data_IF_525144072227
#
_entry.id   IF_525144072227
#
_cell.length_a   1.000
_cell.length_b   1.000
_cell.length_c   1.000
_cell.angle_alpha   90.00
_cell.angle_beta   90.00
_cell.angle_gamma   90.00
#
_symmetry.space_group_name_H-M   'P 1'
#
loop_
_entity.id
_entity.type
_entity.pdbx_description
1 polymer ?
#
# COMPACT_ATOMS: atom_id res chain seq x y z
N UNK A 1 -4.34 0.43 -3.13
CA UNK A 1 -4.68 0.06 -1.68
C UNK A 1 -5.39 -1.65 -2.09
N UNK A 2 -5.95 -2.39 -0.89
CA UNK A 2 -6.45 -4.11 -0.87
C UNK A 2 -7.68 -3.34 -0.84
N UNK A 3 -9.29 -4.14 -2.00
CA UNK A 3 -10.01 -3.58 -2.05
C UNK A 3 -10.76 -3.83 -0.33
N UNK A 4 -11.32 -3.37 -0.07
CA UNK A 4 -12.19 -2.76 1.54
C UNK A 4 -11.54 -2.96 2.44
N UNK A 5 -10.73 -1.93 2.67
CA UNK A 5 -9.27 -1.74 2.82
C UNK A 5 -9.72 -0.08 3.66
N UNK A 6 -9.52 1.02 5.05
CA UNK A 6 -9.73 1.79 4.67
C UNK A 6 -11.36 2.50 4.81
N UNK A 7 -12.38 1.08 5.31
CA UNK A 7 -13.21 1.77 5.13
C UNK A 7 -14.18 2.01 3.91
N UNK A 8 -13.06 1.80 2.56
CA UNK A 8 -13.41 2.53 1.45
C UNK A 8 -14.60 1.14 0.66
N UNK A 9 -15.20 1.47 0.03
CA UNK A 9 -15.77 0.25 -0.56
C UNK A 9 -14.47 -0.65 -1.76
N UNK A 10 -15.16 -2.03 -1.86
CA UNK A 10 -14.16 -2.82 -2.84
C UNK A 10 -14.09 -2.25 -4.10
N UNK A 11 -14.86 -1.35 -4.72
CA UNK A 11 -14.90 -0.68 -6.26
C UNK A 11 -14.24 0.99 -5.66
N UNK A 12 -13.77 1.17 -5.16
CA UNK A 12 -13.28 2.73 -4.41
C UNK A 12 -12.40 3.00 -5.81
N UNK A 13 -11.60 4.15 -5.81
CA UNK A 13 -10.47 4.17 -7.17
C UNK A 13 -9.15 3.44 -6.53
N UNK A 14 -9.37 4.04 -5.31
CA UNK A 14 -7.84 3.71 -4.65
C UNK A 14 -7.86 2.25 -4.69
N UNK A 15 -8.72 1.22 -4.85
CA UNK A 15 -8.78 -0.24 -5.19
C UNK A 15 -8.50 -0.16 -6.78
N UNK A 16 -9.32 0.04 -7.73
CA UNK A 16 -9.18 -0.60 -8.98
C UNK A 16 -9.03 0.66 -10.02
N UNK A 17 -8.15 1.86 -9.86
CA UNK A 17 -7.85 2.74 -10.46
C UNK A 17 -6.33 3.07 -10.37
N UNK A 18 -5.97 2.84 -9.14
CA UNK A 18 -4.43 3.19 -8.54
C UNK A 18 -3.81 1.70 -7.82
N UNK A 19 -2.78 1.69 -7.58
CA UNK A 19 -1.87 0.63 -6.71
C UNK A 19 -1.08 1.69 -6.16
N UNK A 20 -0.54 1.19 -4.46
CA UNK A 20 0.25 2.05 -3.76
C UNK A 20 1.57 1.23 -3.90
N UNK A 21 2.53 2.12 -4.75
CA UNK A 21 4.17 1.36 -4.26
C UNK A 21 4.72 1.09 -3.06
N UNK A 22 3.75 1.51 -1.96
CA UNK A 22 4.10 1.68 -0.93
C UNK A 22 4.90 -0.32 -0.05
N UNK A 23 4.04 -1.28 -0.96
CA UNK A 23 4.73 -2.19 -0.63
C UNK A 23 5.76 -2.68 -1.22
N UNK A 24 6.68 -2.00 -2.35
CA UNK A 24 8.18 -2.04 -2.54
C UNK A 24 9.37 -1.50 -1.54
N UNK A 25 8.65 -0.54 -0.40
CA UNK A 25 9.47 -0.32 0.33
C UNK A 25 9.39 -1.32 1.72
N UNK A 26 10.85 -1.54 1.85
CA UNK A 26 11.35 -2.57 2.70
C UNK A 26 10.59 -1.64 4.23
N UNK A 27 9.85 -2.43 5.12
CA UNK A 27 9.71 -1.64 6.63
C UNK A 27 11.14 -1.47 7.29
N UNK A 28 12.23 -2.52 7.07
CA UNK A 28 13.26 -2.69 7.73
C UNK A 28 14.36 -2.41 6.47
N UNK A 29 15.32 -1.83 7.15
CA UNK A 29 16.53 -1.67 6.27
C UNK A 29 17.84 -2.64 5.82
N UNK A 30 18.24 -2.77 4.66
CA UNK A 30 18.86 -3.59 4.80
C UNK A 30 19.87 -4.15 5.23
N UNK A 31 19.69 -5.65 5.18
CA UNK A 31 20.91 -6.41 6.24
C UNK A 31 22.31 -5.46 6.28
N UNK A 32 22.98 -5.36 7.09
CA UNK A 32 24.48 -4.88 7.33
C UNK A 32 25.31 -5.92 7.87
N UNK A 33 26.30 -6.20 7.09
CA UNK A 33 27.05 -7.26 7.79
C UNK A 33 27.62 -6.56 9.48
N UNK A 34 27.55 -6.10 9.75
CA UNK A 34 27.96 -5.62 10.81
C UNK A 34 26.49 -5.85 12.39
N UNK A 35 25.48 -5.64 11.47
CA UNK A 35 24.54 -5.21 12.85
C UNK A 35 23.48 -6.57 12.85
N UNK A 36 23.95 -6.75 13.88
CA UNK A 36 23.46 -7.98 14.52
C UNK A 36 21.47 -8.18 14.56
N UNK A 37 21.06 -7.23 14.13
CA UNK A 37 19.33 -6.58 14.32
C UNK A 37 19.12 -5.68 13.07
N UNK A 38 18.40 -6.37 12.73
CA UNK A 38 17.26 -5.32 11.44
C UNK A 38 16.57 -4.40 11.78
N UNK A 39 17.00 -3.27 11.65
CA UNK A 39 16.89 -1.87 11.91
C UNK A 39 15.13 -1.62 11.17
N UNK A 40 14.46 -1.08 11.93
CA UNK A 40 13.22 -0.69 11.32
C UNK A 40 13.48 0.64 9.91
N UNK A 41 12.69 1.11 8.90
CA UNK A 41 12.52 2.27 7.87
C UNK A 41 12.69 3.06 8.20
N UNK A 42 11.82 3.27 9.67
CA UNK A 42 11.37 4.48 10.17
C UNK A 42 12.23 5.68 10.38
N UNK A 43 12.03 6.71 10.73
CA UNK A 43 12.89 7.86 10.88
C UNK A 43 12.34 8.10 12.66
N UNK A 44 14.03 8.07 13.19
CA UNK A 44 14.36 7.88 14.59
C UNK A 44 13.53 9.30 15.42
N UNK A 45 13.02 9.92 14.81
CA UNK A 45 12.79 11.12 15.94
C UNK A 45 11.46 11.44 15.53
N UNK A 46 10.73 11.13 14.66
CA UNK A 46 9.21 10.97 14.27
C UNK A 46 8.41 9.55 14.24
N UNK A 47 9.01 8.83 14.09
CA UNK A 47 8.94 7.26 13.87
C UNK A 47 7.80 6.91 12.56
N UNK A 48 7.73 8.58 11.85
CA UNK A 48 6.97 8.18 10.67
C UNK A 48 8.12 7.27 9.35
N UNK A 49 7.58 6.79 8.20
CA UNK A 49 7.91 6.27 7.10
C UNK A 49 8.96 7.14 6.78
N UNK A 50 9.98 6.64 6.24
CA UNK A 50 11.07 8.15 5.89
C UNK A 50 11.25 7.73 4.34
N UNK A 51 10.93 9.32 3.83
CA UNK A 51 11.13 9.28 2.64
C UNK A 51 12.25 8.64 1.64
N UNK A 52 11.83 7.48 0.65
CA UNK A 52 13.19 7.15 -0.32
C UNK A 52 12.96 7.32 -1.32
N UNK A 53 14.18 7.58 -2.25
CA UNK A 53 14.62 7.32 -3.44
C UNK A 53 14.80 5.82 -3.72
N UNK A 54 13.68 5.47 -4.42
CA UNK A 54 13.68 4.11 -5.60
C UNK A 54 13.99 4.28 -6.81
N UNK A 55 14.70 2.87 -7.11
CA UNK A 55 14.86 2.65 -8.26
C UNK A 55 13.88 1.65 -8.76
N UNK A 56 13.28 1.98 -9.56
CA UNK A 56 11.99 1.12 -10.42
C UNK A 56 12.60 0.86 -11.75
N UNK A 57 12.58 -0.37 -12.46
CA UNK A 57 12.59 -1.03 -13.74
C UNK A 57 11.30 -0.85 -14.17
N UNK A 58 11.03 -0.15 -15.57
CA UNK A 58 9.54 -0.19 -16.14
C UNK A 58 9.69 -0.72 -17.39
N UNK A 59 9.06 -1.64 -18.17
CA UNK A 59 9.02 -2.22 -19.38
C UNK A 59 7.53 -2.27 -19.98
N UNK A 60 7.69 -2.23 -21.04
CA UNK A 60 6.47 -2.15 -22.16
C UNK A 60 5.70 -3.27 -22.14
N UNK A 61 4.60 -3.25 -21.58
CA UNK A 61 3.42 -4.16 -21.29
C UNK A 61 3.27 -4.53 -23.24
N UNK A 62 3.38 -5.77 -23.11
CA UNK A 62 2.63 -6.98 -24.13
C UNK A 62 1.07 -6.63 -24.72
N UNK A 63 1.14 -6.61 -26.02
CA UNK A 63 0.36 -5.97 -26.71
C UNK A 63 -1.31 -6.87 -25.92
N UNK A 64 -2.10 -6.32 -25.70
CA UNK A 64 -2.87 -6.59 -25.00
C UNK A 64 -3.55 -6.85 -23.54
N UNK A 65 -2.37 -6.50 -22.30
CA UNK A 65 -1.57 -6.56 -21.52
C UNK A 65 -2.57 -5.22 -21.01
N UNK A 66 -3.65 -5.77 -19.68
CA UNK A 66 -4.10 -4.85 -18.98
C UNK A 66 -4.66 -5.03 -17.50
N UNK A 67 -4.83 -4.19 -16.71
CA UNK A 67 -5.21 -4.51 -15.60
C UNK A 67 -3.66 -3.80 -14.22
N UNK A 68 -3.98 -4.35 -13.38
CA UNK A 68 -3.14 -3.77 -12.26
C UNK A 68 -2.48 -5.30 -11.39
N UNK A 69 -1.20 -5.25 -10.98
CA UNK A 69 -0.86 -6.58 -9.94
C UNK A 69 -0.10 -6.11 -9.17
N UNK A 70 0.20 -7.29 -8.04
CA UNK A 70 -0.90 -8.02 -7.97
C UNK A 70 -2.07 -7.86 -7.10
N UNK A 71 -2.91 -8.43 -7.64
CA UNK A 71 -4.57 -8.29 -7.26
C UNK A 71 -4.30 -9.18 -5.86
N UNK A 72 -4.88 -8.51 -4.56
CA UNK A 72 -5.65 -8.95 -3.11
C UNK A 72 -6.89 -9.53 -3.14
N UNK A 73 -7.37 -10.89 -2.27
CA UNK A 73 -8.83 -10.77 -2.05
C UNK A 73 -9.10 -9.46 -1.23
N UNK A 74 -10.43 -9.18 -1.45
CA UNK A 74 -11.03 -8.05 -0.56
C UNK A 74 -10.66 -8.36 1.07
N UNK A 75 -10.43 -7.52 1.56
CA UNK A 75 -10.31 -7.64 3.14
C UNK A 75 -11.63 -7.84 3.57
N UNK A 76 -11.63 -8.75 5.34
CA UNK A 76 -12.93 -9.23 5.52
C UNK A 76 -13.19 -7.98 6.03
N UNK A 77 -14.38 -7.98 6.74
CA UNK A 77 -14.92 -6.42 7.30
C UNK A 77 -14.23 -7.10 9.02
N UNK A 78 -14.47 -6.00 9.60
CA UNK A 78 -13.43 -5.91 10.97
C UNK A 78 -15.23 -6.17 11.55
N UNK A 79 -14.92 -7.09 12.82
CA UNK A 79 -15.97 -6.78 13.49
C UNK A 79 -16.43 -5.45 14.57
N UNK A 80 -17.69 -5.22 14.30
CA UNK A 80 -17.81 -3.65 14.87
C UNK A 80 -18.06 -3.00 13.52
N UNK A 81 -17.66 -3.09 12.51
CA UNK A 81 -17.52 -2.32 11.23
C UNK A 81 -18.99 -1.90 10.85
N UNK A 82 -19.71 -0.72 10.28
CA UNK A 82 -20.99 -0.54 10.49
C UNK A 82 -21.17 -0.77 8.92
N UNK A 83 -20.69 -1.46 8.10
CA UNK A 83 -20.52 -2.27 6.42
C UNK A 83 -20.86 -0.97 5.80
N UNK A 84 -21.08 0.10 5.90
CA UNK A 84 -21.57 1.20 5.36
C UNK A 84 -20.19 2.04 5.04
N UNK A 85 -19.61 1.21 3.21
CA UNK A 85 -17.80 1.93 2.92
C UNK A 85 -18.46 2.63 1.57
N UNK A 86 -18.02 4.39 1.85
CA UNK A 86 -18.35 5.06 0.33
C UNK A 86 -17.32 4.65 -0.29
N UNK A 87 -17.88 5.08 -1.39
CA UNK A 87 -16.43 4.87 -2.40
C UNK A 87 -15.49 6.23 -2.74
N UNK A 88 -15.79 7.21 -2.14
CA UNK A 88 -15.30 8.48 -1.97
C UNK A 88 -15.48 8.89 -0.29
N UNK A 89 -14.09 8.59 0.46
CA UNK A 89 -13.78 9.39 1.83
C UNK A 89 -13.79 10.99 1.44
N UNK A 90 -14.51 11.18 2.10
CA UNK A 90 -14.88 13.09 2.52
C UNK A 90 -14.66 13.16 3.76
N UNK A 91 -13.93 14.31 4.44
CA UNK A 91 -14.04 14.90 5.47
C UNK A 91 -14.97 16.08 5.62
N UNK A 92 -15.97 15.66 6.21
CA UNK A 92 -16.70 17.18 6.32
C UNK A 92 -16.05 18.02 7.18
N UNK A 93 -15.53 19.04 6.33
CA UNK A 93 -14.99 20.56 7.41
C UNK A 93 -15.65 20.71 7.77
#
# INVERSE_FOLDING_TARGET
KQPGTWGLSAEASEATTGFLLNHLISELLPANATDERRLTNSDPVTGQAAWFDVRVKVTKCAPGETGIWPVFPTAKSLSGDSRHRPRVWRYHA
#
